data_IF_504627071321
#
_entry.id   IF_504627071321
#
_cell.length_a   1.000
_cell.length_b   1.000
_cell.length_c   1.000
_cell.angle_alpha   90.00
_cell.angle_beta   90.00
_cell.angle_gamma   90.00
#
_symmetry.space_group_name_H-M   'P 1'
#
loop_
_entity.id
_entity.type
_entity.pdbx_description
1 polymer ?
#
# COMPACT_ATOMS: atom_id res chain seq x y z
N UNK A 1 -7.84 -21.19 -4.22
CA UNK A 1 -7.22 -20.91 -5.33
C UNK A 1 -5.60 -21.50 -4.96
N UNK A 2 -5.37 -21.07 -4.22
CA UNK A 2 -4.10 -21.27 -3.46
C UNK A 2 -3.69 -22.86 -3.76
N UNK A 3 -4.28 -23.86 -3.02
CA UNK A 3 -3.91 -25.20 -3.50
C UNK A 3 -4.42 -25.43 -4.57
N UNK A 4 -4.63 -24.91 -5.86
CA UNK A 4 -4.59 -25.18 -7.15
C UNK A 4 -3.34 -24.41 -8.04
N UNK A 5 -2.20 -24.15 -7.28
CA UNK A 5 -1.60 -23.32 -8.08
C UNK A 5 -1.79 -21.93 -7.91
N UNK A 6 -2.44 -21.20 -7.55
CA UNK A 6 -2.09 -19.70 -7.85
C UNK A 6 -1.54 -19.14 -6.42
N UNK A 7 -0.36 -18.56 -6.99
CA UNK A 7 0.56 -17.74 -5.92
C UNK A 7 0.83 -16.33 -6.05
N UNK A 8 -1.24 -15.51 -6.67
CA UNK A 8 -0.82 -14.06 -6.45
C UNK A 8 -2.46 -14.37 -6.65
N UNK A 9 -3.11 -13.49 -5.51
CA UNK A 9 -4.17 -12.67 -6.01
C UNK A 9 -4.60 -10.78 -6.07
N UNK A 10 -5.06 -10.70 -7.12
CA UNK A 10 -5.45 -8.91 -7.37
C UNK A 10 -6.35 -8.63 -6.00
N UNK A 11 -6.43 -7.80 -5.62
CA UNK A 11 -6.22 -6.55 -4.40
C UNK A 11 -6.75 -5.22 -4.97
N UNK A 12 -8.04 -4.35 -4.40
CA UNK A 12 -7.88 -3.01 -4.39
C UNK A 12 -6.68 -2.12 -3.88
N UNK A 13 -6.24 -1.01 -4.73
CA UNK A 13 -5.59 -0.27 -4.07
C UNK A 13 -6.16 0.47 -3.27
N UNK A 14 -7.03 1.06 -3.15
CA UNK A 14 -7.74 1.35 -2.00
C UNK A 14 -9.78 0.89 -1.94
N UNK A 15 -10.05 0.00 -1.58
CA UNK A 15 -11.58 -0.93 -1.07
C UNK A 15 -12.38 0.61 -1.07
N UNK A 16 -12.08 1.57 0.48
CA UNK A 16 -12.88 2.42 0.53
C UNK A 16 -13.56 3.12 -0.63
N UNK A 17 -12.44 3.95 -1.83
CA UNK A 17 -12.64 4.51 -2.47
C UNK A 17 -14.15 3.25 -3.54
N UNK A 18 -14.01 2.10 -3.39
CA UNK A 18 -15.23 1.36 -4.17
C UNK A 18 -16.35 0.77 -3.44
N UNK A 19 -16.39 1.73 -2.18
CA UNK A 19 -17.57 1.48 -1.25
C UNK A 19 -17.29 0.14 -0.35
N UNK A 20 -16.41 -0.08 -0.18
CA UNK A 20 -16.46 -1.04 0.64
C UNK A 20 -15.26 -0.75 2.20
N UNK A 21 -15.57 -1.58 3.07
CA UNK A 21 -14.77 -1.11 4.32
C UNK A 21 -12.98 -0.78 3.70
N UNK A 22 -12.36 0.17 4.33
CA UNK A 22 -11.07 0.58 4.01
C UNK A 22 -10.23 -0.46 5.09
N UNK A 23 -8.75 -0.34 4.80
CA UNK A 23 -7.89 -1.30 5.51
C UNK A 23 -7.51 -1.06 7.05
N UNK A 24 -7.89 0.22 7.31
CA UNK A 24 -7.42 0.24 8.65
C UNK A 24 -8.21 -0.21 9.57
N UNK A 25 -9.53 -0.91 9.61
CA UNK A 25 -10.34 -1.15 10.49
C UNK A 25 -10.11 -2.84 10.88
N UNK A 26 -9.49 -3.19 9.98
CA UNK A 26 -9.32 -4.74 9.93
C UNK A 26 -10.30 -5.76 9.74
N UNK A 27 -11.90 -4.95 8.82
CA UNK A 27 -12.34 -6.16 8.05
C UNK A 27 -11.71 -6.95 7.68
N UNK A 28 -10.48 -6.63 6.68
CA UNK A 28 -9.57 -7.34 5.71
C UNK A 28 -8.48 -8.30 6.43
N UNK A 29 -8.93 -8.20 7.59
CA UNK A 29 -7.86 -9.20 8.14
C UNK A 29 -7.95 -10.60 8.14
N UNK A 30 -9.11 -11.22 7.73
CA UNK A 30 -9.45 -12.75 7.38
C UNK A 30 -8.75 -13.29 6.33
N UNK A 31 -8.62 -11.82 5.14
CA UNK A 31 -8.15 -12.37 3.97
C UNK A 31 -6.65 -12.10 4.15
N UNK A 32 -6.20 -10.72 4.63
CA UNK A 32 -4.95 -10.96 4.55
C UNK A 32 -4.16 -12.15 5.23
N UNK A 33 -4.61 -12.44 6.85
CA UNK A 33 -3.87 -13.54 7.10
C UNK A 33 -4.22 -15.04 6.14
N UNK A 34 -5.42 -15.20 5.51
CA UNK A 34 -5.35 -16.17 4.63
C UNK A 34 -4.71 -16.34 3.22
N UNK A 35 -4.14 -14.73 2.87
CA UNK A 35 -2.49 -14.71 1.84
C UNK A 35 -1.38 -15.00 2.36
N UNK A 36 -1.38 -14.56 4.05
CA UNK A 36 -0.10 -15.11 4.54
C UNK A 36 0.25 -16.53 4.51
N UNK A 37 -0.43 -17.53 5.48
CA UNK A 37 -0.68 -18.67 5.54
C UNK A 37 -0.53 -19.39 4.21
N UNK A 38 -0.83 -18.65 3.04
CA UNK A 38 -0.74 -19.96 1.69
C UNK A 38 0.60 -19.00 0.98
N UNK A 39 1.25 -17.90 1.59
CA UNK A 39 2.00 -16.93 0.79
C UNK A 39 2.11 -16.90 -0.34
N UNK A 40 0.81 -16.17 -0.70
CA UNK A 40 0.20 -15.74 -1.82
C UNK A 40 0.22 -14.11 -1.62
N UNK A 41 0.94 -13.44 -2.78
CA UNK A 41 1.03 -12.07 -3.04
C UNK A 41 0.20 -11.73 -3.14
N UNK A 42 -0.35 -10.09 -2.84
CA UNK A 42 -1.37 -9.68 -2.88
C UNK A 42 -0.99 -8.32 -4.02
N UNK A 43 -1.62 -7.93 -4.92
CA UNK A 43 -0.56 -7.44 -6.13
C UNK A 43 -2.07 -6.27 -6.26
N UNK A 44 -1.72 -4.72 -6.14
CA UNK A 44 -2.29 -3.62 -6.07
C UNK A 44 -2.05 -3.38 -7.24
N UNK A 45 -2.88 -2.87 -8.22
CA UNK A 45 -2.52 -2.61 -9.56
C UNK A 45 -2.94 -0.44 -9.59
N UNK A 46 -2.19 0.08 -10.00
CA UNK A 46 -2.75 1.55 -10.60
C UNK A 46 -4.35 1.66 -10.78
N UNK A 47 -4.73 2.70 -10.42
CA UNK A 47 -6.16 2.64 -10.03
C UNK A 47 -6.78 1.58 -10.19
N UNK A 48 -6.91 0.62 -9.80
CA UNK A 48 -7.71 -0.53 -9.10
C UNK A 48 -8.86 -0.35 -8.11
N UNK A 49 -8.45 1.13 -7.82
CA UNK A 49 -9.68 1.98 -6.92
C UNK A 49 -10.99 2.72 -7.52
N UNK A 50 -10.75 2.70 -8.82
CA UNK A 50 -11.26 3.54 -10.03
C UNK A 50 -10.96 5.00 -9.54
N UNK A 51 -9.92 5.39 -8.66
CA UNK A 51 -9.55 7.17 -8.33
C UNK A 51 -8.13 6.81 -9.03
N UNK A 52 -7.80 8.29 -8.93
CA UNK A 52 -6.49 8.67 -9.42
C UNK A 52 -6.41 9.89 -9.49
N UNK A 53 -5.50 10.44 -9.41
CA UNK A 53 -4.64 11.64 -8.85
C UNK A 53 -5.72 12.38 -10.45
N UNK A 54 -6.17 13.68 -9.43
CA UNK A 54 -6.88 14.12 -10.39
C UNK A 54 -6.13 15.11 -11.95
N UNK A 55 -6.63 14.83 -13.10
CA UNK A 55 -6.22 15.89 -14.09
C UNK A 55 -7.25 17.16 -13.99
N UNK A 56 -6.93 18.02 -14.43
CA UNK A 56 -6.97 19.19 -14.56
C UNK A 56 -7.98 19.71 -16.10
N UNK A 57 -9.10 20.26 -15.83
CA UNK A 57 -9.78 20.64 -17.23
C UNK A 57 -8.97 21.30 -17.74
N UNK A 58 -8.80 20.46 -19.03
CA UNK A 58 -7.82 20.81 -19.90
C UNK A 58 -6.49 20.49 -20.18
N UNK A 59 -6.30 19.62 -19.44
CA UNK A 59 -4.90 19.38 -19.48
C UNK A 59 -4.58 18.21 -20.42
N UNK A 60 -3.60 18.06 -20.92
CA UNK A 60 -3.32 16.59 -21.67
C UNK A 60 -2.87 15.13 -20.93
N UNK A 61 -3.74 14.54 -21.48
CA UNK A 61 -3.63 13.03 -20.68
C UNK A 61 -2.26 12.83 -20.18
N UNK A 62 -1.20 13.12 -20.57
CA UNK A 62 0.53 13.06 -20.14
C UNK A 62 0.28 13.50 -18.15
N UNK A 63 0.00 14.60 -18.63
CA UNK A 63 -0.10 15.16 -16.79
C UNK A 63 -0.35 13.68 -16.01
N UNK A 64 -1.98 13.36 -16.69
CA UNK A 64 -2.35 12.38 -15.78
C UNK A 64 -1.46 10.82 -15.65
N UNK A 65 -0.97 10.35 -16.80
CA UNK A 65 -0.08 8.98 -16.67
C UNK A 65 1.31 9.85 -16.38
N UNK A 66 1.73 10.34 -16.40
CA UNK A 66 3.39 10.65 -15.55
C UNK A 66 3.07 11.00 -14.39
N UNK A 67 1.90 11.11 -13.37
CA UNK A 67 1.71 11.15 -11.76
C UNK A 67 1.10 9.74 -11.51
N UNK A 68 0.98 8.69 -12.18
CA UNK A 68 0.23 7.48 -12.01
C UNK A 68 1.30 6.69 -10.52
N UNK A 69 2.52 6.90 -10.84
CA UNK A 69 3.43 6.17 -9.47
C UNK A 69 2.97 6.72 -8.46
N UNK A 70 2.59 7.91 -7.95
CA UNK A 70 2.04 8.56 -6.91
C UNK A 70 0.74 7.57 -6.03
N UNK A 71 -0.12 7.29 -7.35
CA UNK A 71 -0.92 6.99 -6.78
C UNK A 71 -0.87 5.45 -6.26
N UNK A 72 0.73 4.36 -5.96
CA UNK A 72 1.17 3.44 -5.90
C UNK A 72 2.07 3.94 -4.42
N UNK A 73 2.47 5.48 -4.26
CA UNK A 73 2.92 5.95 -3.63
C UNK A 73 2.40 5.67 -2.31
N UNK A 74 0.74 6.13 -2.45
CA UNK A 74 -0.23 6.22 -1.96
C UNK A 74 -0.99 5.16 -1.38
N UNK A 75 -1.13 4.13 -1.83
CA UNK A 75 -1.09 2.66 -1.89
C UNK A 75 -0.61 2.27 -0.80
N UNK A 76 0.59 2.16 -0.84
CA UNK A 76 1.68 1.60 -0.48
C UNK A 76 2.01 2.58 1.37
N UNK A 77 1.71 4.28 1.63
CA UNK A 77 1.69 4.75 2.54
C UNK A 77 0.39 4.06 3.79
N UNK A 78 -0.45 3.89 2.71
CA UNK A 78 -1.61 3.45 3.55
C UNK A 78 -1.66 2.13 4.24
N UNK A 79 -1.21 1.16 3.18
CA UNK A 79 -0.47 -0.26 4.35
C UNK A 79 0.34 0.15 5.10
N UNK A 80 1.84 0.82 4.86
CA UNK A 80 2.55 1.10 6.45
C UNK A 80 2.08 1.97 7.52
N UNK A 81 1.35 2.63 7.24
CA UNK A 81 0.32 3.37 8.20
C UNK A 81 -0.83 3.18 9.02
N UNK A 82 -1.22 1.85 8.36
CA UNK A 82 -2.29 0.81 8.72
C UNK A 82 -1.57 -0.04 9.53
N UNK A 83 -1.77 -1.06 10.15
CA UNK A 83 -1.12 -2.30 11.33
C UNK A 83 -1.34 -3.00 10.47
N UNK A 84 -1.46 -3.60 9.33
CA UNK A 84 -1.57 -4.78 8.76
C UNK A 84 -0.23 -5.24 8.51
N UNK A 85 0.95 -4.26 7.92
CA UNK A 85 1.85 -4.99 7.34
C UNK A 85 3.20 -5.43 9.26
N UNK A 86 1.74 -4.41 10.44
CA UNK A 86 3.06 -4.98 11.36
C UNK A 86 2.31 -6.38 12.04
N UNK A 87 0.97 -6.44 11.64
CA UNK A 87 -0.08 -7.49 12.35
C UNK A 87 -0.06 -9.08 11.49
N UNK A 88 0.59 -8.72 10.07
CA UNK A 88 0.67 -10.12 9.42
C UNK A 88 2.85 -9.34 8.36
N UNK A 89 3.58 -10.10 9.23
CA UNK A 89 4.74 -9.52 9.27
C UNK A 89 5.21 -10.27 8.01
N UNK A 90 4.49 -11.62 7.05
CA UNK A 90 4.93 -12.43 6.15
C UNK A 90 4.02 -11.97 5.02
N UNK A 91 3.53 -10.92 5.11
CA UNK A 91 2.75 -10.73 4.22
C UNK A 91 3.66 -10.08 2.90
N UNK A 92 3.47 -10.10 1.66
CA UNK A 92 4.18 -9.54 -0.13
C UNK A 92 3.04 -9.17 -0.34
N UNK A 93 3.61 -7.44 -0.70
CA UNK A 93 3.00 -6.84 -1.69
C UNK A 93 3.18 -6.88 -2.80
N UNK A 94 2.63 -6.40 -4.12
CA UNK A 94 3.20 -5.91 -5.63
C UNK A 94 2.31 -5.06 -6.30
N UNK A 95 3.28 -3.94 -5.69
CA UNK A 95 2.56 -2.60 -6.75
C UNK A 95 2.32 -2.89 -7.84
N UNK A 96 1.80 -2.68 -8.60
CA UNK A 96 1.97 -3.07 -10.21
C UNK A 96 1.61 -1.82 -11.32
N UNK A 97 2.43 -1.89 -11.89
CA UNK A 97 2.35 -0.23 -13.27
C UNK A 97 2.93 0.93 -12.25
N UNK A 98 2.97 0.98 -10.56
CA UNK A 98 3.73 2.53 -10.24
C UNK A 98 5.01 2.38 -10.03
N UNK A 99 5.77 2.24 -10.97
CA UNK A 99 7.04 2.35 -11.54
C UNK A 99 8.00 2.38 -10.08
N UNK A 100 9.40 2.68 -9.72
CA UNK A 100 10.01 2.48 -8.47
C UNK A 100 10.89 4.04 -8.36
N UNK A 101 10.75 5.08 -9.44
CA UNK A 101 11.48 6.34 -8.94
C UNK A 101 11.13 7.15 -7.53
N UNK A 102 9.64 6.74 -7.16
CA UNK A 102 9.43 7.45 -6.02
C UNK A 102 9.92 6.91 -4.50
N UNK A 103 10.03 5.64 -4.94
CA UNK A 103 10.50 4.39 -3.47
C UNK A 103 11.71 4.90 -2.67
N UNK A 104 12.96 5.67 -3.25
CA UNK A 104 14.04 6.21 -2.25
C UNK A 104 13.53 7.22 -1.67
N UNK A 105 12.50 8.05 -2.12
CA UNK A 105 12.08 9.37 -1.57
C UNK A 105 11.29 9.28 -0.42
N UNK A 106 10.19 7.72 -1.01
CA UNK A 106 9.04 7.40 0.05
C UNK A 106 9.83 7.06 1.12
N UNK A 107 10.82 5.95 0.95
CA UNK A 107 11.81 5.48 2.21
C UNK A 107 12.07 6.45 3.21
N UNK A 108 12.79 7.42 2.50
CA UNK A 108 13.56 8.68 3.40
C UNK A 108 11.78 9.64 4.04
N UNK A 109 11.04 9.47 3.43
CA UNK A 109 10.29 10.46 3.81
C UNK A 109 9.36 10.17 4.89
N UNK A 110 8.63 8.58 4.89
CA UNK A 110 8.03 7.80 6.15
C UNK A 110 8.57 7.62 7.43
N UNK A 111 10.14 7.50 6.80
CA UNK A 111 11.00 7.46 8.54
C UNK A 111 11.25 9.14 9.07
N UNK A 112 11.51 10.20 8.33
CA UNK A 112 11.10 11.66 8.67
C UNK A 112 10.00 11.87 9.63
N UNK A 113 8.93 11.10 8.73
CA UNK A 113 7.78 11.69 9.09
C UNK A 113 7.32 10.94 10.34
N UNK A 114 8.24 9.60 11.02
CA UNK A 114 7.98 8.83 11.88
C UNK A 114 8.57 9.73 13.33
N UNK A 115 9.97 10.05 12.69
CA UNK A 115 10.82 10.51 13.93
C UNK A 115 10.07 11.59 14.33
N UNK A 116 9.80 12.54 13.33
CA UNK A 116 9.22 14.28 13.96
C UNK A 116 7.38 14.53 14.38
N UNK A 117 7.06 13.74 13.84
CA UNK A 117 5.35 13.20 14.59
C UNK A 117 4.73 12.20 15.32
N UNK A 118 5.80 10.80 15.62
CA UNK A 118 5.08 10.03 16.09
C UNK A 118 4.32 10.29 17.41
N UNK A 119 5.36 11.46 17.96
CA UNK A 119 4.80 11.75 19.92
C UNK A 119 3.26 11.94 19.60
N UNK A 120 2.49 12.62 18.44
CA UNK A 120 1.97 13.23 18.51
C UNK A 120 0.55 12.38 17.62
N UNK A 121 0.86 11.43 16.64
CA UNK A 121 0.33 10.51 15.69
C UNK A 121 0.21 9.58 16.53
N UNK A 122 0.69 9.15 17.65
CA UNK A 122 0.39 7.79 18.16
C UNK A 122 0.75 6.61 17.32
N UNK A 123 1.58 6.94 16.41
CA UNK A 123 2.38 5.84 15.40
C UNK A 123 2.96 4.95 16.30
N UNK A 124 3.06 3.66 16.31
CA UNK A 124 4.29 2.89 17.34
C UNK A 124 5.04 1.69 16.16
N UNK A 125 6.01 1.66 16.01
CA UNK A 125 6.93 0.67 15.05
C UNK A 125 7.68 -0.07 15.80
N UNK A 126 7.40 0.22 17.56
CA UNK A 126 8.33 -0.31 18.22
C UNK A 126 9.99 0.26 18.27
N UNK A 127 11.29 -1.06 17.99
CA UNK A 127 12.53 -0.76 17.69
C UNK A 127 12.92 -0.76 16.15
N UNK A 128 11.61 -0.72 15.02
CA UNK A 128 12.07 -0.20 13.95
C UNK A 128 11.73 1.25 13.13
N UNK A 129 12.24 1.77 12.21
CA UNK A 129 11.90 2.37 11.38
C UNK A 129 10.86 2.21 10.09
N UNK A 130 10.37 2.79 10.07
CA UNK A 130 9.16 2.62 8.97
C UNK A 130 9.30 1.87 8.14
N UNK A 131 10.51 2.31 7.30
CA UNK A 131 11.68 2.42 5.72
C UNK A 131 11.73 0.67 6.29
N UNK A 132 12.52 -0.04 7.40
CA UNK A 132 12.28 -1.11 7.85
C UNK A 132 11.22 -2.51 7.87
N UNK A 133 9.98 -1.94 8.27
CA UNK A 133 9.22 -2.81 7.97
C UNK A 133 8.72 -2.22 6.63
N UNK A 134 8.87 -1.10 5.36
CA UNK A 134 8.93 -1.17 4.13
C UNK A 134 9.48 -1.85 3.46
N UNK A 135 10.70 -2.67 4.02
CA UNK A 135 11.66 -3.44 2.84
C UNK A 135 11.43 -5.01 3.35
N UNK A 136 10.61 -5.06 4.34
CA UNK A 136 10.40 -6.44 4.25
C UNK A 136 8.93 -7.25 3.82
N UNK A 137 8.46 -6.26 3.25
CA UNK A 137 7.22 -6.66 2.71
C UNK A 137 6.64 -6.21 0.61
#
# INVERSE_FOLDING_TARGET
VARKGCHAVTFSEDPGALGWPNIFQGHWDPFFAACQDEGTVICLHIGSSSTMLGLKDGAPFDVLITMTPLNSMSAATDLLWSNVLRKFPDLQFALSEGSIGWLPYWLERIDYVYQQHRFWTHQDFGDQLPSQVARDH
#
